data_IF_352132109188
#
_entry.id   IF_352132109188
#
_cell.length_a   1.000
_cell.length_b   1.000
_cell.length_c   1.000
_cell.angle_alpha   90.00
_cell.angle_beta   90.00
_cell.angle_gamma   90.00
#
_symmetry.space_group_name_H-M   'P 1'
#
loop_
_entity.id
_entity.type
_entity.pdbx_description
1 polymer ?
#
# COMPACT_ATOMS: atom_id res chain seq x y z
N UNK A 1 4.98 22.68 -6.00
CA UNK A 1 5.27 21.36 -5.28
C UNK A 1 4.62 20.02 -4.96
N UNK A 2 2.60 21.05 -4.78
CA UNK A 2 2.14 20.40 -4.08
C UNK A 2 1.02 19.72 -5.75
N UNK A 3 1.41 19.80 -6.85
CA UNK A 3 0.41 19.10 -7.64
C UNK A 3 0.42 17.88 -7.52
N UNK A 4 1.57 16.87 -7.00
CA UNK A 4 1.83 15.50 -6.84
C UNK A 4 1.09 14.81 -5.75
N UNK A 5 0.79 15.71 -4.63
CA UNK A 5 -0.13 15.63 -3.56
C UNK A 5 -1.19 15.32 -3.56
N UNK A 6 -1.28 16.53 -4.88
CA UNK A 6 -3.26 16.56 -5.43
C UNK A 6 -3.91 15.74 -6.02
N UNK A 7 -2.89 15.58 -7.03
CA UNK A 7 -2.97 14.31 -8.07
C UNK A 7 -3.56 12.51 -7.40
N UNK A 8 -2.37 12.69 -6.28
CA UNK A 8 -2.53 11.09 -5.63
C UNK A 8 -3.97 11.55 -4.47
N UNK A 9 -4.26 13.00 -3.89
CA UNK A 9 -5.69 12.75 -3.20
C UNK A 9 -6.54 12.50 -4.16
N UNK A 10 -6.56 13.05 -5.77
CA UNK A 10 -8.16 12.58 -6.57
C UNK A 10 -7.83 11.08 -6.67
N UNK A 11 -6.43 10.63 -6.76
CA UNK A 11 -6.86 8.86 -6.90
C UNK A 11 -7.59 8.35 -5.31
N UNK A 12 -6.93 8.80 -4.37
CA UNK A 12 -7.44 7.89 -3.41
C UNK A 12 -9.18 8.38 -3.14
N UNK A 13 -9.40 9.15 -3.37
CA UNK A 13 -10.60 9.94 -3.62
C UNK A 13 -11.72 9.16 -4.11
N UNK A 14 -11.42 8.64 -5.82
CA UNK A 14 -11.89 7.96 -6.98
C UNK A 14 -11.94 6.69 -5.94
N UNK A 15 -10.43 6.21 -5.95
CA UNK A 15 -10.67 4.73 -5.69
C UNK A 15 -11.06 4.52 -4.89
N UNK A 16 -11.83 5.05 -3.53
CA UNK A 16 -12.38 4.58 -2.20
C UNK A 16 -13.98 4.68 -3.10
N UNK A 17 -14.21 5.11 -3.66
CA UNK A 17 -15.31 5.11 -4.88
C UNK A 17 -15.56 4.17 -5.32
N UNK A 18 -15.21 3.22 -6.26
CA UNK A 18 -14.62 2.73 -6.93
C UNK A 18 -14.85 1.44 -6.14
N UNK A 19 -14.58 1.08 -4.87
CA UNK A 19 -14.16 0.04 -3.60
C UNK A 19 -15.74 -0.20 -3.36
N UNK A 20 -16.90 0.82 -3.15
CA UNK A 20 -18.01 1.04 -2.75
C UNK A 20 -18.94 0.36 -3.40
N UNK A 21 -18.44 0.14 -4.79
CA UNK A 21 -19.46 -0.61 -5.86
C UNK A 21 -19.07 -2.20 -6.20
N UNK A 22 -17.25 -2.39 -5.80
CA UNK A 22 -17.29 -3.54 -5.78
C UNK A 22 -17.12 -4.34 -4.33
N UNK A 23 -17.10 -3.85 -3.57
CA UNK A 23 -17.21 -4.53 -1.95
C UNK A 23 -18.05 -5.56 -2.02
N UNK A 24 -19.39 -5.59 -2.49
CA UNK A 24 -20.12 -5.78 -2.46
C UNK A 24 -20.56 -7.22 -3.34
N UNK A 25 -19.65 -6.99 -4.32
CA UNK A 25 -19.71 -8.03 -5.46
C UNK A 25 -18.39 -9.07 -5.83
N UNK A 26 -17.73 -8.99 -5.01
CA UNK A 26 -16.32 -9.94 -4.73
C UNK A 26 -16.14 -10.08 -3.55
N UNK A 27 -14.92 -11.41 -3.77
CA UNK A 27 -14.96 -12.24 -2.47
C UNK A 27 -13.74 -11.04 -2.25
N UNK A 28 -13.85 -10.72 -0.67
CA UNK A 28 -13.14 -9.47 -0.12
C UNK A 28 -11.60 -10.43 0.34
N UNK A 29 -11.19 -11.54 0.45
CA UNK A 29 -10.00 -12.20 0.67
C UNK A 29 -9.34 -12.73 -0.81
N UNK A 30 -9.97 -12.67 -1.80
CA UNK A 30 -9.34 -12.13 -3.15
C UNK A 30 -9.29 -10.59 -3.48
N UNK A 31 -10.10 -10.07 -3.27
CA UNK A 31 -9.57 -8.62 -3.54
C UNK A 31 -8.69 -7.87 -2.69
N UNK A 32 -7.85 -8.54 -1.49
CA UNK A 32 -7.02 -8.66 -0.42
C UNK A 32 -5.89 -8.93 -1.14
N UNK A 33 -5.77 -9.98 -1.23
CA UNK A 33 -4.39 -10.82 -2.29
C UNK A 33 -4.08 -10.12 -3.26
N UNK A 34 -5.41 -9.73 -4.59
CA UNK A 34 -5.10 -9.02 -5.65
C UNK A 34 -4.58 -7.24 -5.25
N UNK A 35 -5.06 -7.03 -4.65
CA UNK A 35 -4.39 -5.65 -4.27
C UNK A 35 -2.85 -5.60 -3.56
N UNK A 36 -2.86 -6.83 -3.15
CA UNK A 36 -1.51 -6.98 -2.21
C UNK A 36 -0.41 -7.35 -3.51
N UNK A 37 -0.83 -7.97 -4.58
CA UNK A 37 -0.16 -7.91 -5.18
C UNK A 37 0.25 -7.29 -6.67
N UNK A 38 -0.46 -6.56 -6.79
CA UNK A 38 -0.43 -5.14 -7.29
C UNK A 38 0.29 -4.24 -6.56
N UNK A 39 0.40 -4.10 -5.36
CA UNK A 39 0.97 -2.94 -4.79
C UNK A 39 2.57 -3.33 -4.68
N UNK A 40 2.32 -5.01 -4.38
CA UNK A 40 3.94 -5.52 -4.12
C UNK A 40 4.84 -5.49 -5.78
N UNK A 41 4.13 -5.75 -6.55
CA UNK A 41 4.93 -5.58 -8.26
C UNK A 41 4.65 -4.32 -8.58
N UNK A 42 3.80 -3.29 -7.97
CA UNK A 42 4.28 -1.67 -8.13
C UNK A 42 5.42 -1.19 -7.75
N UNK A 43 6.14 -1.97 -6.72
CA UNK A 43 7.30 -1.57 -5.58
C UNK A 43 8.47 -1.90 -7.09
N UNK A 44 8.63 -3.64 -7.17
CA UNK A 44 9.09 -3.99 -7.66
C UNK A 44 9.36 -3.77 -8.77
N UNK A 45 8.85 -3.27 -9.64
CA UNK A 45 8.75 -3.30 -11.38
C UNK A 45 9.89 -1.73 -11.49
N UNK A 46 9.28 -0.70 -11.05
CA UNK A 46 10.37 0.10 -10.48
C UNK A 46 11.75 -0.03 -10.74
N UNK A 47 12.24 -0.40 -9.56
CA UNK A 47 13.59 -1.18 -9.41
C UNK A 47 14.49 -1.52 -10.55
N UNK A 48 13.64 -2.85 -11.53
CA UNK A 48 13.79 -3.36 -12.10
C UNK A 48 14.04 -2.87 -13.92
N UNK A 49 12.82 -1.67 -13.86
CA UNK A 49 13.07 -0.94 -14.94
C UNK A 49 14.70 -0.13 -14.85
N UNK A 50 15.02 0.61 -13.57
CA UNK A 50 15.58 1.21 -13.57
C UNK A 50 17.31 0.43 -13.59
N UNK A 51 17.13 -0.91 -13.35
CA UNK A 51 18.58 -1.70 -12.99
C UNK A 51 18.54 -1.58 -14.57
N UNK A 52 18.29 -2.15 -15.12
CA UNK A 52 17.67 -2.60 -16.91
C UNK A 52 18.22 -1.30 -17.48
N UNK A 53 17.80 0.33 -17.10
CA UNK A 53 18.23 1.46 -18.09
C UNK A 53 18.33 2.46 -16.99
N UNK A 54 19.69 2.69 -17.17
CA UNK A 54 19.95 3.73 -15.64
C UNK A 54 19.64 5.09 -16.02
N UNK A 55 19.18 5.53 -17.66
CA UNK A 55 18.43 7.10 -18.04
C UNK A 55 17.20 7.07 -17.81
N UNK A 56 16.48 5.91 -17.61
CA UNK A 56 15.01 6.31 -17.50
C UNK A 56 14.29 7.38 -16.96
N UNK A 57 13.25 8.06 -16.84
CA UNK A 57 13.07 8.81 -16.59
C UNK A 57 12.32 9.02 -15.12
N UNK A 58 12.27 9.88 -14.73
CA UNK A 58 12.11 10.14 -12.77
C UNK A 58 10.24 10.32 -12.65
N UNK A 59 9.83 10.29 -13.96
CA UNK A 59 8.01 10.36 -13.79
C UNK A 59 7.99 9.12 -14.22
N UNK A 60 8.59 7.89 -14.45
CA UNK A 60 8.27 6.25 -14.40
C UNK A 60 7.92 5.89 -13.05
N UNK A 61 9.07 6.19 -11.65
CA UNK A 61 8.66 5.85 -10.38
C UNK A 61 7.19 6.71 -10.16
N UNK A 62 6.99 8.08 -10.24
CA UNK A 62 5.61 8.23 -10.00
C UNK A 62 4.49 8.04 -10.87
N UNK A 63 4.85 7.39 -12.19
CA UNK A 63 3.23 6.67 -12.34
C UNK A 63 3.10 4.99 -11.95
N UNK A 64 4.33 4.63 -11.27
CA UNK A 64 3.97 3.40 -10.81
C UNK A 64 4.03 3.75 -9.03
N UNK A 65 4.21 4.49 -8.50
CA UNK A 65 3.77 5.31 -6.93
C UNK A 65 1.73 5.69 -7.17
N UNK A 66 2.14 6.14 -8.30
CA UNK A 66 0.46 6.28 -8.64
C UNK A 66 -1.03 5.05 -8.54
N UNK A 67 0.10 4.14 -9.35
CA UNK A 67 -1.02 3.00 -9.23
C UNK A 67 -1.10 2.22 -8.00
N UNK A 68 0.52 2.55 -7.29
CA UNK A 68 0.21 1.77 -5.80
C UNK A 68 -0.87 2.56 -5.51
N UNK A 69 -0.79 3.76 -5.18
CA UNK A 69 -1.66 4.54 -4.53
C UNK A 69 -3.17 4.03 -4.71
N UNK A 70 -3.47 3.94 -5.86
CA UNK A 70 -4.77 3.56 -6.55
C UNK A 70 -5.25 1.91 -5.88
N UNK A 71 -4.03 0.76 -6.27
CA UNK A 71 -4.39 -0.43 -5.33
C UNK A 71 -4.70 -0.24 -3.84
N UNK A 72 -4.00 1.08 -3.49
CA UNK A 72 -4.08 0.61 -1.76
C UNK A 72 -4.94 1.02 -1.65
N UNK A 73 -5.99 2.25 -2.11
CA UNK A 73 -7.20 2.63 -1.77
C UNK A 73 -8.36 2.14 -2.31
N UNK A 74 -8.37 1.36 -3.31
CA UNK A 74 -9.82 0.39 -3.35
C UNK A 74 -9.13 -0.82 -3.01
N UNK A 75 -8.09 -1.29 -2.13
CA UNK A 75 -8.21 -2.44 -1.55
C UNK A 75 -8.26 -2.60 0.07
N UNK A 76 -6.67 -2.51 0.59
CA UNK A 76 -5.79 -2.45 1.64
C UNK A 76 -6.66 -1.10 2.68
N UNK A 77 -7.10 0.06 1.79
CA UNK A 77 -7.46 0.84 3.10
C UNK A 77 -8.68 0.74 3.70
N UNK A 78 -9.49 0.36 2.99
CA UNK A 78 -11.36 0.48 3.36
C UNK A 78 -10.82 -1.50 3.84
N UNK A 79 -10.65 -2.02 3.56
CA UNK A 79 -11.23 -3.58 3.46
C UNK A 79 -10.20 -3.99 4.38
N UNK A 80 -9.09 -3.65 5.45
CA UNK A 80 -8.79 -4.04 6.39
C UNK A 80 -9.37 -3.90 7.92
N UNK A 81 -10.18 -2.30 8.11
CA UNK A 81 -10.74 -2.03 8.96
C UNK A 81 -11.95 -2.67 8.67
N UNK A 82 -12.77 -3.45 7.74
CA UNK A 82 -13.80 -3.72 7.54
C UNK A 82 -13.75 -5.13 8.23
N UNK A 83 -12.69 -6.14 7.73
CA UNK A 83 -12.03 -7.36 7.88
C UNK A 83 -12.13 -7.43 9.40
N UNK A 84 -11.29 -6.37 10.25
CA UNK A 84 -11.12 -6.40 11.59
C UNK A 84 -12.55 -6.56 12.45
N UNK A 85 -13.88 -5.45 12.15
CA UNK A 85 -15.36 -5.89 12.16
C UNK A 85 -15.31 -6.99 12.29
N UNK A 86 -14.95 -8.09 11.07
CA UNK A 86 -15.81 -9.07 10.93
C UNK A 86 -15.27 -10.21 11.22
N UNK A 87 -14.45 -10.53 11.60
CA UNK A 87 -13.18 -11.61 12.02
C UNK A 87 -13.17 -11.68 13.53
N UNK A 88 -13.33 -10.52 14.23
CA UNK A 88 -13.41 -10.62 15.95
C UNK A 88 -14.97 -10.65 16.66
N UNK A 89 -15.02 -11.86 17.18
CA UNK A 89 -17.00 -12.05 17.90
C UNK A 89 -17.00 -10.80 18.63
N UNK A 90 -18.25 -10.17 18.87
CA UNK A 90 -18.89 -9.07 19.44
C UNK A 90 -18.31 -8.57 20.70
N UNK A 91 -17.79 -9.72 21.62
CA UNK A 91 -17.25 -9.65 22.98
C UNK A 91 -16.38 -8.82 23.17
N UNK A 92 -15.49 -9.14 22.14
CA UNK A 92 -14.06 -8.66 22.19
C UNK A 92 -13.79 -7.71 21.11
N UNK A 93 -14.64 -7.58 20.32
CA UNK A 93 -14.13 -6.46 18.92
C UNK A 93 -13.47 -5.33 19.44
N UNK A 94 -13.84 -4.28 20.47
CA UNK A 94 -13.49 -3.52 20.98
C UNK A 94 -11.82 -3.27 21.35
N UNK A 95 -11.49 -4.86 22.04
CA UNK A 95 -9.79 -4.53 22.47
C UNK A 95 -9.49 -5.00 21.52
N UNK A 96 -9.77 -5.92 20.24
CA UNK A 96 -9.05 -6.42 19.12
C UNK A 96 -9.08 -5.67 17.92
N UNK A 97 -9.73 -4.74 18.09
CA UNK A 97 -9.72 -3.02 17.29
C UNK A 97 -8.87 -2.43 17.50
N UNK A 98 -8.83 -2.02 18.99
CA UNK A 98 -8.07 -1.12 19.71
C UNK A 98 -6.36 -1.96 19.35
N UNK A 99 -5.93 -3.22 20.08
CA UNK A 99 -4.54 -4.10 19.29
C UNK A 99 -4.59 -3.79 17.57
N UNK A 100 -5.39 -3.57 16.57
CA UNK A 100 -5.30 -4.02 15.78
C UNK A 100 -4.44 -2.38 15.03
N UNK A 101 -5.52 -1.58 15.39
CA UNK A 101 -4.86 0.12 15.36
C UNK A 101 -3.37 0.13 16.04
N UNK A 102 -3.31 -0.30 17.44
CA UNK A 102 -2.17 0.18 17.92
C UNK A 102 -1.02 -1.04 16.86
N UNK A 103 -0.94 -2.41 16.94
CA UNK A 103 -0.01 -2.59 15.77
C UNK A 103 0.10 -1.55 14.66
N UNK A 104 -0.96 -1.20 14.22
CA UNK A 104 -0.88 -0.68 12.54
C UNK A 104 -0.10 0.78 12.73
N UNK A 105 -0.06 1.56 13.64
CA UNK A 105 0.57 3.03 14.69
C UNK A 105 2.18 2.42 15.00
N UNK A 106 2.26 1.63 15.22
CA UNK A 106 3.80 0.94 15.56
C UNK A 106 3.95 0.37 14.15
N UNK A 107 3.36 0.01 13.53
CA UNK A 107 4.24 -0.37 11.80
C UNK A 107 4.37 1.30 11.05
N UNK A 108 3.51 2.20 11.05
CA UNK A 108 3.60 3.54 10.27
C UNK A 108 4.37 3.93 11.21
N UNK A 109 5.03 3.99 12.22
CA UNK A 109 6.01 4.59 13.48
C UNK A 109 7.21 4.49 12.67
N UNK A 110 7.49 2.54 12.61
CA UNK A 110 8.70 2.07 12.63
C UNK A 110 8.96 2.02 10.87
N UNK A 111 8.18 2.43 9.97
CA UNK A 111 8.58 3.19 8.69
C UNK A 111 8.73 4.48 8.55
N UNK A 112 7.43 5.10 9.05
CA UNK A 112 8.19 6.67 9.36
C UNK A 112 9.69 6.49 9.90
N UNK A 113 10.59 6.13 10.65
CA UNK A 113 11.44 6.16 10.66
C UNK A 113 12.86 5.55 10.07
N UNK A 114 12.56 4.38 10.07
CA UNK A 114 13.03 3.55 8.92
C UNK A 114 13.43 3.92 7.62
N UNK A 115 12.42 4.82 7.24
CA UNK A 115 12.54 5.15 5.58
C UNK A 115 12.86 6.53 5.44
N UNK A 116 13.41 7.49 6.24
CA UNK A 116 14.35 7.87 5.65
C UNK A 116 15.77 7.75 6.21
N UNK A 117 16.08 7.01 7.25
CA UNK A 117 17.59 6.06 7.57
C UNK A 117 18.13 5.23 6.22
N UNK A 118 16.74 4.40 5.36
CA UNK A 118 17.34 3.83 4.40
C UNK A 118 17.65 4.64 3.13
N UNK A 119 16.83 5.79 2.86
CA UNK A 119 17.55 6.80 1.74
C UNK A 119 18.22 7.71 1.60
N UNK A 120 18.92 7.31 3.16
CA UNK A 120 20.36 8.35 3.07
C UNK A 120 21.64 7.56 3.15
N UNK A 121 21.33 6.37 3.22
CA UNK A 121 22.20 5.05 3.45
C UNK A 121 22.09 4.16 2.01
N UNK A 122 21.00 3.98 1.17
CA UNK A 122 20.85 3.26 0.19
C UNK A 122 20.19 4.13 -1.28
N UNK A 123 20.63 3.43 -2.23
CA UNK A 123 19.67 4.05 -3.49
C UNK A 123 17.95 4.22 -3.28
N UNK A 124 17.45 4.67 -3.70
CA UNK A 124 16.37 5.06 -3.48
C UNK A 124 15.37 3.38 -3.78
N UNK A 125 15.65 2.82 -5.28
CA UNK A 125 15.39 2.16 -5.97
C UNK A 125 15.55 0.31 -5.06
N UNK A 126 16.66 0.16 -4.11
CA UNK A 126 16.88 -0.63 -3.03
C UNK A 126 15.63 -0.88 -2.18
N UNK A 127 16.04 0.69 -1.20
CA UNK A 127 14.58 0.91 -0.49
C UNK A 127 13.42 0.65 -1.15
N UNK A 128 12.68 0.69 -2.36
CA UNK A 128 11.33 0.08 -2.46
C UNK A 128 11.61 -0.85 -2.99
N UNK A 129 12.60 -1.69 -3.46
CA UNK A 129 12.50 -3.20 -3.58
C UNK A 129 12.18 -4.19 -2.34
N UNK A 130 13.05 -3.77 -1.10
CA UNK A 130 13.18 -4.18 0.16
C UNK A 130 10.99 -4.01 0.59
N UNK A 131 11.23 -3.36 0.64
CA UNK A 131 9.66 -3.08 0.60
C UNK A 131 8.54 -3.51 -0.37
N UNK A 132 8.24 -3.40 -1.06
CA UNK A 132 7.91 -4.60 -2.41
C UNK A 132 8.04 -6.23 -1.77
N UNK A 133 9.39 -6.34 -1.60
CA UNK A 133 9.59 -7.99 -1.19
C UNK A 133 8.83 -8.21 0.49
N UNK A 134 9.01 -7.64 0.73
CA UNK A 134 8.20 -7.17 2.02
C UNK A 134 6.67 -7.38 1.83
N UNK A 135 6.23 -6.27 1.03
CA UNK A 135 4.75 -6.13 0.61
C UNK A 135 4.25 -7.45 -0.14
N UNK A 136 5.09 -8.30 -0.88
CA UNK A 136 4.81 -9.64 -1.62
C UNK A 136 4.51 -10.67 -0.13
N UNK A 137 5.25 -10.49 0.37
CA UNK A 137 5.42 -11.92 1.58
C UNK A 137 4.30 -11.60 2.97
N UNK A 138 3.77 -10.16 2.98
CA UNK A 138 2.87 -10.57 3.76
C UNK A 138 1.71 -10.32 3.21
N UNK A 139 1.55 -10.56 2.13
CA UNK A 139 0.07 -10.91 0.75
C UNK A 139 -0.45 -12.52 0.93
N UNK A 140 0.66 -13.38 1.31
CA UNK A 140 0.06 -14.86 1.42
C UNK A 140 0.49 -15.49 2.83
#
# INVERSE_FOLDING_TARGET
>A
ALMWPIIQGIILVVGSLVFLGIADKFKRRTLLILGGTVMGLSFLLPTVIKLLMPNSSPLLIVVFLSIYVAAYSFTWAPLTWVIIGEVFPLAIRGRASGAASSANWVGSFAVGLLFPIMTASMPQDAVFAIFGVICLLGVW
#
